data_IF_403700527062
#
_entry.id   IF_403700527062
#
_cell.length_a   1.000
_cell.length_b   1.000
_cell.length_c   1.000
_cell.angle_alpha   90.00
_cell.angle_beta   90.00
_cell.angle_gamma   90.00
#
_symmetry.space_group_name_H-M   'P 1'
#
loop_
_entity.id
_entity.type
_entity.pdbx_description
1 polymer ?
#
# COMPACT_ATOMS: atom_id res chain seq x y z
N UNK A 1 -0.87 -21.75 -10.90
CA UNK A 1 -2.07 -21.24 -10.86
C UNK A 1 -2.15 -21.03 -12.57
N UNK A 2 -1.70 -19.87 -13.24
CA UNK A 2 -2.31 -19.90 -14.81
C UNK A 2 -1.62 -21.03 -15.67
N UNK A 3 0.01 -20.96 -15.20
CA UNK A 3 0.55 -22.03 -16.04
C UNK A 3 0.64 -23.41 -15.50
N UNK A 4 -0.45 -23.86 -14.41
CA UNK A 4 -0.18 -24.95 -13.68
C UNK A 4 0.62 -25.34 -13.27
N UNK A 5 2.12 -24.67 -13.06
CA UNK A 5 2.94 -25.56 -12.41
C UNK A 5 2.98 -25.07 -10.55
N UNK A 6 1.92 -24.44 -9.74
CA UNK A 6 1.46 -24.46 -8.67
C UNK A 6 0.08 -24.61 -8.36
N UNK A 7 -0.13 -25.06 -7.15
CA UNK A 7 -1.55 -25.79 -6.67
C UNK A 7 -2.26 -24.29 -5.87
N UNK A 8 -3.67 -24.36 -5.91
CA UNK A 8 -4.27 -23.01 -5.13
C UNK A 8 -3.80 -23.36 -3.27
N UNK A 9 -3.68 -24.21 -2.90
CA UNK A 9 -3.49 -25.11 -1.64
C UNK A 9 -1.52 -24.72 -1.62
N UNK A 10 -0.77 -24.46 -2.20
CA UNK A 10 0.69 -24.21 -2.46
C UNK A 10 0.83 -22.64 -2.24
N UNK A 11 0.19 -22.02 -2.64
CA UNK A 11 0.21 -20.47 -3.04
C UNK A 11 -0.53 -20.25 -1.35
N UNK A 12 -1.84 -20.42 -0.78
CA UNK A 12 -2.09 -20.34 0.15
C UNK A 12 -1.41 -20.88 1.42
N UNK A 13 -0.76 -21.91 1.45
CA UNK A 13 0.66 -22.21 2.63
C UNK A 13 1.50 -21.18 2.87
N UNK A 14 2.03 -20.70 1.51
CA UNK A 14 2.41 -19.56 1.16
C UNK A 14 2.43 -18.46 1.50
N UNK A 15 1.07 -17.79 1.76
CA UNK A 15 1.32 -17.02 1.63
C UNK A 15 1.00 -16.70 3.67
N UNK A 16 0.71 -17.65 4.13
CA UNK A 16 0.68 -18.19 5.69
C UNK A 16 1.94 -18.00 6.02
N UNK A 17 2.66 -18.99 5.54
CA UNK A 17 4.41 -18.64 5.94
C UNK A 17 4.85 -17.46 6.11
N UNK A 18 4.86 -16.90 4.72
CA UNK A 18 5.13 -15.53 4.53
C UNK A 18 4.62 -14.92 5.77
N UNK A 19 3.49 -14.57 5.93
CA UNK A 19 3.27 -13.54 6.91
C UNK A 19 3.59 -13.97 8.26
N UNK A 20 3.56 -14.88 8.70
CA UNK A 20 3.93 -15.51 10.01
C UNK A 20 5.64 -15.34 10.34
N UNK A 21 6.40 -16.02 9.06
CA UNK A 21 7.66 -15.73 8.79
C UNK A 21 8.35 -13.92 8.99
N UNK A 22 7.35 -12.95 8.44
CA UNK A 22 7.43 -11.50 8.58
C UNK A 22 6.86 -11.04 9.80
N UNK A 23 5.82 -11.68 10.57
CA UNK A 23 5.96 -11.18 11.95
C UNK A 23 7.13 -11.42 12.70
N UNK A 24 7.78 -12.61 12.81
CA UNK A 24 8.72 -13.61 13.77
C UNK A 24 10.21 -12.40 13.14
N UNK A 25 10.23 -12.39 11.97
CA UNK A 25 11.36 -11.47 11.73
C UNK A 25 11.32 -10.50 11.97
N UNK A 26 10.56 -9.38 12.39
CA UNK A 26 10.02 -8.35 12.50
C UNK A 26 9.50 -8.01 14.03
N UNK A 27 9.46 -8.96 14.83
CA UNK A 27 9.80 -9.04 16.48
C UNK A 27 11.15 -9.32 16.83
N UNK A 28 11.86 -10.24 16.38
CA UNK A 28 13.34 -9.86 16.31
C UNK A 28 14.13 -8.98 15.98
N UNK A 29 13.53 -8.43 14.92
CA UNK A 29 14.58 -7.21 14.38
C UNK A 29 14.77 -6.08 15.32
N UNK A 30 15.51 -5.21 14.96
CA UNK A 30 15.77 -4.10 15.87
C UNK A 30 13.89 -3.11 15.75
N UNK A 31 13.12 -3.63 14.94
CA UNK A 31 11.35 -3.00 14.97
C UNK A 31 11.00 -3.36 16.30
N UNK A 32 11.43 -4.15 17.33
CA UNK A 32 11.08 -4.20 18.51
C UNK A 32 9.65 -4.66 18.59
N UNK A 33 8.85 -4.22 19.75
CA UNK A 33 7.44 -4.61 19.81
C UNK A 33 6.87 -3.67 18.97
N UNK A 34 6.93 -2.09 19.51
CA UNK A 34 6.03 -1.27 19.03
C UNK A 34 5.89 -1.46 17.16
N UNK A 35 7.28 -1.47 16.66
CA UNK A 35 7.70 -1.11 15.17
C UNK A 35 6.80 -2.22 14.73
N UNK A 36 7.13 -3.54 15.03
CA UNK A 36 6.45 -4.91 14.35
C UNK A 36 4.75 -5.03 14.25
N UNK A 37 4.50 -4.26 15.69
CA UNK A 37 3.08 -4.04 15.41
C UNK A 37 2.05 -3.71 14.16
N UNK A 38 2.80 -2.08 14.07
CA UNK A 38 2.55 -1.15 13.10
C UNK A 38 2.67 -1.84 11.88
N UNK A 39 3.94 -2.48 11.72
CA UNK A 39 4.35 -3.04 10.25
C UNK A 39 3.52 -4.41 9.77
N UNK A 40 2.88 -4.72 10.96
CA UNK A 40 2.51 -6.20 10.87
C UNK A 40 0.87 -6.19 10.32
N UNK A 41 0.26 -5.27 11.26
CA UNK A 41 -1.02 -4.40 10.38
C UNK A 41 -0.99 -3.53 9.08
N UNK A 42 0.15 -3.21 8.63
CA UNK A 42 0.54 -2.62 7.46
C UNK A 42 0.18 -4.00 6.30
N UNK A 43 0.97 -4.69 7.01
CA UNK A 43 0.75 -6.83 5.97
C UNK A 43 -0.53 -7.40 5.86
N UNK A 44 -1.10 -7.33 7.60
CA UNK A 44 -2.89 -7.64 7.17
C UNK A 44 -3.69 -7.05 6.20
N UNK A 45 -3.43 -5.32 6.36
CA UNK A 45 -4.12 -3.99 5.26
C UNK A 45 -3.49 -4.60 4.08
N UNK A 46 -2.63 -4.89 3.72
CA UNK A 46 -1.95 -4.92 2.02
C UNK A 46 -2.40 -6.60 1.67
N UNK A 47 -2.83 -7.34 2.59
CA UNK A 47 -3.22 -8.83 2.63
C UNK A 47 -4.82 -8.26 2.21
N UNK A 48 -5.05 -7.94 2.27
CA UNK A 48 -6.93 -7.44 2.61
C UNK A 48 -7.19 -7.03 1.12
N UNK A 49 -6.34 -6.36 0.52
CA UNK A 49 -5.77 -5.80 -0.58
C UNK A 49 -5.75 -6.67 -1.60
N UNK A 50 -5.74 -7.40 -1.62
CA UNK A 50 -5.54 -8.29 -2.69
C UNK A 50 -6.30 -10.01 -2.57
N UNK A 51 -6.97 -9.78 -1.53
CA UNK A 51 -8.05 -10.77 -1.08
C UNK A 51 -9.06 -10.18 -1.39
N UNK A 52 -9.25 -9.35 -1.33
CA UNK A 52 -11.07 -8.84 -1.86
C UNK A 52 -11.20 -7.03 -1.43
N UNK A 53 -10.70 -6.15 -1.30
CA UNK A 53 -10.60 -4.61 -1.09
C UNK A 53 -10.12 -4.06 -3.03
N UNK A 54 -9.25 -4.61 -3.46
CA UNK A 54 -8.50 -4.38 -4.67
C UNK A 54 -9.69 -3.96 -5.98
N UNK A 55 -10.57 -4.77 -5.67
CA UNK A 55 -12.02 -4.69 -6.12
C UNK A 55 -13.03 -4.54 -6.03
N UNK A 56 -12.85 -3.39 -4.90
CA UNK A 56 -13.94 -2.47 -4.27
C UNK A 56 -13.70 -0.55 -4.47
N UNK A 57 -14.35 0.14 -3.86
CA UNK A 57 -14.43 1.24 -3.60
C UNK A 57 -13.06 1.83 -3.11
N UNK A 58 -13.09 0.73 -1.92
CA UNK A 58 -12.11 1.02 -1.16
C UNK A 58 -10.31 0.66 -1.36
N UNK A 59 -10.25 -0.03 -2.32
CA UNK A 59 -9.00 -0.21 -3.33
C UNK A 59 -7.65 0.92 -2.91
N UNK A 60 -8.05 1.92 -2.46
CA UNK A 60 -7.04 2.98 -2.33
C UNK A 60 -6.84 2.80 -0.40
N UNK A 61 -7.77 2.36 0.18
CA UNK A 61 -7.35 2.40 1.43
C UNK A 61 -6.54 1.89 2.05
N UNK A 62 -6.23 0.54 1.61
CA UNK A 62 -4.93 -0.08 1.93
C UNK A 62 -3.78 0.46 1.43
N UNK A 63 -3.38 0.94 0.55
CA UNK A 63 -2.46 2.15 -0.07
C UNK A 63 -2.01 2.99 1.39
N UNK A 64 -2.97 4.07 1.09
CA UNK A 64 -3.14 4.77 2.75
C UNK A 64 -2.75 4.63 3.88
N UNK A 65 -3.27 3.09 4.23
CA UNK A 65 -2.91 3.08 5.72
C UNK A 65 -1.40 2.51 5.67
N UNK A 66 -0.92 1.31 4.46
CA UNK A 66 -0.34 0.45 4.38
C UNK A 66 1.24 1.33 4.35
N UNK A 67 1.20 2.13 3.45
CA UNK A 67 2.50 3.03 2.99
C UNK A 67 2.48 3.96 4.49
N UNK A 68 1.62 4.76 4.75
CA UNK A 68 1.54 5.39 5.90
C UNK A 68 2.05 5.38 7.28
N UNK A 69 2.04 3.62 7.60
CA UNK A 69 2.57 2.73 8.75
C UNK A 69 3.79 2.58 8.23
N UNK A 70 4.37 2.40 6.97
CA UNK A 70 5.91 2.20 7.02
C UNK A 70 6.87 3.61 7.74
N UNK A 71 7.21 4.75 7.95
CA UNK A 71 7.40 5.78 8.76
C UNK A 71 7.42 5.45 10.60
N UNK A 72 5.94 5.24 10.72
CA UNK A 72 5.63 4.87 11.98
C UNK A 72 6.48 3.41 12.37
N UNK A 73 6.24 2.41 11.89
CA UNK A 73 7.05 0.89 12.06
C UNK A 73 8.67 1.31 12.27
N UNK A 74 9.02 2.29 11.86
CA UNK A 74 10.60 2.53 11.74
C UNK A 74 10.70 3.51 13.30
N UNK A 75 10.16 4.87 13.64
CA UNK A 75 10.33 5.80 14.07
C UNK A 75 9.88 5.22 15.78
N UNK A 76 8.75 4.58 15.27
CA UNK A 76 8.21 3.95 16.82
C UNK A 76 9.11 2.87 17.77
N UNK A 77 9.66 2.03 16.65
CA UNK A 77 11.28 1.38 16.98
C UNK A 77 12.11 2.49 17.40
N UNK A 78 12.45 3.42 17.10
CA UNK A 78 13.43 4.32 17.34
C UNK A 78 12.75 5.44 18.90
N UNK A 79 12.50 4.87 19.37
CA UNK A 79 11.51 5.65 20.17
C UNK A 79 11.15 7.06 20.28
N UNK A 80 10.58 7.59 18.82
CA UNK A 80 10.38 8.47 18.29
C UNK A 80 8.90 8.87 17.34
N UNK A 81 8.53 9.86 16.84
CA UNK A 81 7.63 9.63 15.97
C UNK A 81 8.26 10.34 14.58
N UNK A 82 7.36 9.75 13.15
CA UNK A 82 7.90 10.43 12.04
C UNK A 82 7.68 11.74 11.69
N UNK A 83 8.34 12.76 11.14
CA UNK A 83 7.97 13.71 10.70
C UNK A 83 6.32 13.71 10.01
N UNK A 84 5.79 14.69 9.95
CA UNK A 84 4.39 14.60 9.32
C UNK A 84 4.34 14.32 8.15
N UNK A 85 5.14 15.06 6.88
CA UNK A 85 5.37 15.27 5.64
C UNK A 85 6.34 13.84 5.24
N UNK A 86 7.05 12.72 5.76
CA UNK A 86 7.18 11.52 5.49
C UNK A 86 6.41 11.22 5.35
N UNK A 87 5.25 11.22 6.39
CA UNK A 87 4.09 10.02 6.43
C UNK A 87 3.05 10.23 5.35
N UNK A 88 2.90 11.71 5.66
CA UNK A 88 2.24 12.39 4.35
C UNK A 88 2.79 11.85 2.87
N UNK A 89 3.92 12.17 2.47
CA UNK A 89 4.61 11.88 1.14
C UNK A 89 4.80 10.39 0.43
N UNK A 90 4.52 9.69 1.70
CA UNK A 90 4.45 8.36 1.42
C UNK A 90 2.90 7.73 1.20
N UNK A 91 2.11 8.58 1.43
CA UNK A 91 0.34 8.36 1.58
C UNK A 91 -0.10 8.60 0.18
N UNK A 92 0.52 10.21 -0.41
CA UNK A 92 0.54 10.60 -1.58
C UNK A 92 0.85 9.44 -2.56
N UNK A 93 2.20 10.11 -2.50
CA UNK A 93 2.85 8.83 -3.78
C UNK A 93 2.56 7.80 -4.14
N UNK A 94 1.93 6.55 -2.71
CA UNK A 94 1.86 5.08 -2.86
C UNK A 94 0.14 5.41 -3.65
N UNK A 95 -0.51 6.50 -2.97
CA UNK A 95 -2.21 6.39 -3.37
C UNK A 95 -2.08 6.52 -4.89
N UNK A 96 -1.29 7.18 -5.61
CA UNK A 96 -0.85 8.16 -7.32
C UNK A 96 -0.49 6.99 -7.49
N UNK A 97 0.08 6.16 -7.31
CA UNK A 97 0.39 4.93 -7.88
C UNK A 97 -0.26 3.45 -7.93
N UNK A 98 -1.45 4.08 -7.04
CA UNK A 98 -2.60 3.07 -7.26
C UNK A 98 -3.23 3.25 -8.10
N UNK A 99 -3.37 4.60 -8.44
CA UNK A 99 -4.09 5.21 -9.78
C UNK A 99 -3.79 4.66 -11.22
N UNK A 100 -2.67 5.25 -11.49
CA UNK A 100 -1.25 4.72 -12.37
C UNK A 100 -1.67 3.12 -12.79
N UNK A 101 -1.28 2.69 -11.78
CA UNK A 101 -0.95 1.17 -12.11
C UNK A 101 -2.43 -0.14 -12.89
N UNK A 102 -3.32 0.75 -12.64
CA UNK A 102 -4.72 0.35 -13.01
C UNK A 102 -4.53 0.33 -14.57
N UNK A 103 -4.11 1.85 -14.67
CA UNK A 103 -4.11 2.37 -16.16
C UNK A 103 -3.33 1.33 -17.37
N UNK A 104 -2.66 0.65 -17.27
CA UNK A 104 -2.28 -0.55 -18.41
C UNK A 104 -3.32 -1.91 -18.73
N UNK A 105 -4.12 -2.22 -17.10
CA UNK A 105 -4.88 -3.43 -17.66
C UNK A 105 -6.09 -3.05 -17.06
N UNK A 106 -6.57 -1.51 -17.18
CA UNK A 106 -8.06 -1.21 -16.87
C UNK A 106 -9.18 -1.99 -17.68
N UNK A 107 -9.07 -1.95 -19.06
CA UNK A 107 -10.23 -2.53 -19.71
C UNK A 107 -10.56 -4.20 -19.28
N UNK A 108 -9.42 -4.48 -19.28
CA UNK A 108 -9.63 -6.25 -19.00
C UNK A 108 -9.66 -6.40 -17.44
N UNK A 109 -9.44 -5.58 -16.47
CA UNK A 109 -9.70 -5.59 -15.18
C UNK A 109 -11.14 -5.34 -14.51
N UNK A 110 -11.79 -4.46 -15.29
CA UNK A 110 -13.25 -4.04 -15.51
C UNK A 110 -14.04 -5.23 -16.55
N UNK A 111 -14.00 -5.63 -17.30
CA UNK A 111 -14.16 -6.81 -18.05
C UNK A 111 -14.48 -8.28 -17.00
N UNK A 112 -13.20 -8.30 -15.83
CA UNK A 112 -13.54 -9.14 -15.16
C UNK A 112 -13.59 -8.73 -13.55
N UNK A 113 -14.66 -7.87 -13.63
CA UNK A 113 -15.06 -7.41 -12.85
C UNK A 113 -14.00 -6.82 -10.97
N UNK A 114 -12.83 -6.41 -11.75
CA UNK A 114 -12.36 -5.66 -10.94
C UNK A 114 -12.55 -4.38 -10.64
N UNK A 115 -13.67 -4.14 -9.89
CA UNK A 115 -14.23 -2.93 -9.72
C UNK A 115 -13.71 -1.81 -8.59
N UNK A 116 -12.25 -1.69 -8.71
CA UNK A 116 -11.62 -0.74 -7.93
C UNK A 116 -12.13 0.68 -8.37
N UNK A 117 -11.97 1.71 -7.40
CA UNK A 117 -11.95 3.47 -7.06
C UNK A 117 -11.59 3.87 -8.50
N UNK A 118 -10.22 3.08 -8.72
CA UNK A 118 -9.96 3.69 -9.85
C UNK A 118 -10.18 3.49 -11.68
N UNK A 119 -10.55 2.10 -11.26
CA UNK A 119 -11.37 1.62 -12.53
C UNK A 119 -13.08 1.89 -12.42
N UNK A 120 -13.28 2.26 -11.35
CA UNK A 120 -14.79 3.10 -11.03
C UNK A 120 -15.30 4.68 -12.20
N UNK A 121 -13.77 5.07 -11.48
CA UNK A 121 -13.94 6.57 -11.87
C UNK A 121 -13.62 6.68 -13.70
N UNK A 122 -12.91 5.92 -14.04
CA UNK A 122 -12.35 5.76 -15.11
C UNK A 122 -11.31 5.93 -15.49
N UNK A 123 -10.50 5.64 -16.84
CA UNK A 123 -9.19 6.14 -16.71
C UNK A 123 -8.84 7.47 -16.81
N UNK A 124 -9.29 8.26 -17.28
CA UNK A 124 -9.01 10.09 -17.19
C UNK A 124 -8.98 10.79 -15.73
N UNK A 125 -10.03 10.19 -15.29
CA UNK A 125 -10.21 10.92 -14.21
C UNK A 125 -9.09 9.86 -12.63
N UNK A 126 -8.96 8.95 -13.36
CA UNK A 126 -7.51 7.79 -12.25
C UNK A 126 -6.70 9.05 -12.65
N UNK A 127 -6.33 9.04 -14.20
CA UNK A 127 -4.69 9.77 -14.21
C UNK A 127 -4.84 11.25 -13.76
N UNK A 128 -5.65 12.08 -13.66
CA UNK A 128 -6.09 13.29 -12.81
C UNK A 128 -5.63 13.40 -11.39
N UNK A 129 -6.69 12.70 -10.69
CA UNK A 129 -6.61 12.24 -9.79
C UNK A 129 -4.49 11.55 -9.19
N UNK A 130 -4.08 10.53 -9.82
CA UNK A 130 -2.81 10.25 -9.78
C UNK A 130 -2.00 11.55 -9.69
N UNK A 131 -2.21 12.56 -11.01
CA UNK A 131 -1.29 14.04 -11.35
C UNK A 131 -1.50 14.96 -10.03
N UNK A 132 -2.62 15.09 -9.36
CA UNK A 132 -2.76 15.88 -8.48
C UNK A 132 -2.04 15.37 -6.81
N UNK A 133 -2.23 14.06 -6.48
CA UNK A 133 -1.43 13.47 -5.68
C UNK A 133 0.05 13.51 -6.16
N UNK A 134 0.51 13.49 -7.10
CA UNK A 134 1.94 13.27 -7.77
C UNK A 134 2.61 15.11 -6.75
N UNK A 135 2.24 15.87 -7.76
CA UNK A 135 1.94 17.52 -7.28
C UNK A 135 2.09 17.52 -5.97
N UNK A 136 0.93 17.28 -5.39
CA UNK A 136 0.81 17.40 -3.47
C UNK A 136 1.30 16.70 -3.17
N UNK A 137 2.47 15.43 -3.41
CA UNK A 137 3.49 14.84 -2.67
C UNK A 137 4.66 15.63 -2.78
N UNK A 138 4.60 16.08 -4.25
CA UNK A 138 6.24 16.97 -4.32
C UNK A 138 6.09 18.79 -3.43
N UNK A 139 4.90 19.16 -3.80
CA UNK A 139 4.64 19.76 -2.76
C UNK A 139 4.80 20.08 -1.12
N UNK A 140 4.15 18.97 -0.58
CA UNK A 140 4.77 18.39 0.68
C UNK A 140 6.17 18.05 0.84
N UNK A 141 6.61 17.56 0.23
CA UNK A 141 8.01 17.66 0.60
C UNK A 141 9.09 18.73 0.07
N UNK A 142 8.63 19.47 -0.85
CA UNK A 142 9.62 20.47 -1.09
C UNK A 142 9.16 21.58 -0.20
N UNK A 143 8.03 21.66 0.89
CA UNK A 143 7.81 22.95 1.59
C UNK A 143 8.84 22.29 2.73
N UNK A 144 8.82 21.45 3.38
CA UNK A 144 8.76 20.32 4.43
C UNK A 144 10.81 20.68 4.08
N UNK A 145 11.31 20.95 3.32
CA UNK A 145 12.86 21.05 3.26
C UNK A 145 12.98 22.75 2.38
N UNK A 146 11.85 23.34 2.59
CA UNK A 146 12.36 24.38 2.07
C UNK A 146 12.23 25.85 3.38
N UNK A 147 10.89 25.18 3.80
CA UNK A 147 10.16 26.29 4.62
C UNK A 147 10.43 26.14 6.07
N UNK A 148 10.50 24.85 6.43
CA UNK A 148 10.63 24.32 7.84
C UNK A 148 12.25 24.02 8.21
#
# INVERSE_FOLDING_TARGET
LVAGTITESTLKICVVVALVSALIISLVSPLGISGSAVHFLALLSATAYNVKLKSTVFSVVPYVFSFGALPWAIYLAAGTHPPTWIVLGFILFASAFHFLNVLKDLETDVAQQVMGLPQVIGRTKSIVTAAILVVLGIVDVVVANTVL
#
